data_IF_687112277994
#
_entry.id   IF_687112277994
#
_cell.length_a   1.000
_cell.length_b   1.000
_cell.length_c   1.000
_cell.angle_alpha   90.00
_cell.angle_beta   90.00
_cell.angle_gamma   90.00
#
_symmetry.space_group_name_H-M   'P 1'
#
loop_
_entity.id
_entity.type
_entity.pdbx_description
1 polymer ?
#
# COMPACT_ATOMS: atom_id res chain seq x y z
N UNK A 1 42.59 25.31 1.00
CA UNK A 1 41.96 24.19 1.21
C UNK A 1 40.73 24.96 1.48
N UNK A 2 39.65 24.52 0.76
CA UNK A 2 38.22 24.92 1.07
C UNK A 2 37.56 25.94 2.21
N UNK A 3 38.19 25.47 3.62
CA UNK A 3 38.30 25.62 4.56
C UNK A 3 38.59 27.31 4.91
N UNK A 4 39.97 27.69 4.56
CA UNK A 4 40.48 29.04 4.39
C UNK A 4 39.02 30.17 3.26
N UNK A 5 39.00 29.44 2.20
CA UNK A 5 37.74 29.94 1.73
C UNK A 5 36.61 30.45 2.36
N UNK A 6 36.32 29.41 2.87
CA UNK A 6 34.31 29.46 3.66
C UNK A 6 34.72 30.74 4.80
N UNK A 7 35.81 30.79 5.41
CA UNK A 7 36.14 31.48 6.38
C UNK A 7 36.33 33.01 5.59
N UNK A 8 37.19 33.50 4.58
CA UNK A 8 37.65 34.58 3.91
C UNK A 8 36.30 34.83 3.81
N UNK A 9 35.16 34.47 2.78
CA UNK A 9 34.47 34.44 2.65
C UNK A 9 32.99 35.23 3.48
N UNK A 10 33.20 34.25 4.89
CA UNK A 10 32.37 34.68 5.98
C UNK A 10 32.72 36.14 6.08
N UNK A 11 33.98 36.05 6.72
CA UNK A 11 34.94 37.63 7.63
C UNK A 11 34.41 38.82 6.37
N UNK A 12 34.43 38.67 4.87
CA UNK A 12 34.16 39.59 3.63
C UNK A 12 32.23 40.08 3.31
N UNK A 13 31.54 39.17 3.52
CA UNK A 13 30.31 39.04 3.24
C UNK A 13 29.61 39.30 4.22
N UNK A 14 29.84 38.99 4.85
CA UNK A 14 28.85 38.02 6.75
C UNK A 14 27.75 37.09 5.89
N UNK A 15 28.16 36.80 5.07
CA UNK A 15 26.68 35.30 5.27
C UNK A 15 27.59 34.33 5.42
N UNK A 16 26.14 33.67 6.42
CA UNK A 16 26.27 32.72 7.56
C UNK A 16 26.48 31.12 7.03
N UNK A 17 27.38 30.59 5.92
CA UNK A 17 26.93 29.29 5.17
C UNK A 17 27.03 27.64 5.95
N UNK A 18 27.85 27.92 7.05
CA UNK A 18 28.16 27.17 8.01
C UNK A 18 27.53 27.28 9.63
N UNK A 19 28.07 28.49 10.11
CA UNK A 19 28.12 29.06 11.40
C UNK A 19 26.14 28.74 12.14
N UNK A 20 25.92 28.00 12.84
CA UNK A 20 25.11 27.94 13.16
C UNK A 20 24.38 26.75 12.61
N UNK A 21 24.68 26.06 11.72
CA UNK A 21 23.49 25.10 10.62
C UNK A 21 24.89 23.77 11.53
N UNK A 22 24.34 22.90 11.54
CA UNK A 22 25.01 21.32 12.06
C UNK A 22 24.91 20.82 10.37
N UNK A 23 26.05 20.17 10.23
CA UNK A 23 25.98 19.68 8.91
C UNK A 23 26.97 17.87 9.48
N UNK A 24 26.09 16.80 8.31
CA UNK A 24 26.69 15.17 8.21
C UNK A 24 27.35 15.19 7.87
N UNK A 25 29.52 15.30 7.50
CA UNK A 25 30.11 15.40 7.21
C UNK A 25 31.05 13.91 7.10
N UNK A 26 31.65 13.67 6.47
CA UNK A 26 32.77 12.52 6.66
C UNK A 26 33.75 12.86 6.83
N UNK A 27 34.09 12.59 8.14
CA UNK A 27 35.48 12.80 8.53
C UNK A 27 36.51 11.67 8.70
N UNK A 28 37.88 11.57 8.67
CA UNK A 28 39.19 10.88 7.89
C UNK A 28 39.63 10.60 9.19
N UNK A 29 39.27 9.94 9.75
CA UNK A 29 40.52 9.10 11.51
C UNK A 29 42.27 9.30 11.17
N UNK A 30 42.82 9.22 11.62
CA UNK A 30 44.28 8.48 11.79
C UNK A 30 44.53 7.44 11.35
N UNK A 31 43.83 6.60 11.20
CA UNK A 31 44.19 4.89 10.26
C UNK A 31 43.48 4.80 9.23
N UNK A 32 43.04 6.22 8.64
CA UNK A 32 42.51 6.20 7.34
C UNK A 32 41.00 5.84 6.62
N UNK A 33 39.89 5.48 7.92
CA UNK A 33 38.59 4.86 8.07
C UNK A 33 38.53 6.47 7.88
N UNK A 34 36.85 6.65 7.03
CA UNK A 34 35.86 7.29 6.80
C UNK A 34 34.77 7.45 8.26
N UNK A 35 34.53 7.96 9.03
CA UNK A 35 33.34 7.84 9.92
C UNK A 35 32.24 9.02 9.86
N UNK A 36 31.00 8.94 9.75
CA UNK A 36 30.17 9.86 9.49
C UNK A 36 30.11 10.96 11.16
N UNK A 37 29.99 12.36 10.59
CA UNK A 37 30.66 13.30 12.28
C UNK A 37 29.47 13.83 11.80
N UNK A 38 28.82 14.79 12.88
CA UNK A 38 27.97 15.88 12.79
C UNK A 38 28.86 17.14 12.98
N UNK A 39 28.93 17.88 12.37
CA UNK A 39 30.14 18.92 12.49
C UNK A 39 28.95 20.25 12.49
N UNK A 40 29.14 21.46 13.77
CA UNK A 40 28.53 22.42 13.89
C UNK A 40 30.01 23.72 14.61
N UNK A 41 29.58 24.32 14.12
CA UNK A 41 30.54 26.00 14.06
C UNK A 41 29.56 27.43 15.06
N UNK A 42 30.18 27.55 15.70
CA UNK A 42 29.53 28.66 16.53
C UNK A 42 30.82 29.80 16.68
N UNK A 43 29.82 30.73 16.88
CA UNK A 43 30.86 32.02 16.59
C UNK A 43 30.93 32.91 18.12
N UNK A 44 31.60 33.07 18.54
CA UNK A 44 31.65 33.85 19.59
C UNK A 44 32.69 35.50 19.98
N UNK A 45 32.54 36.46 20.54
CA UNK A 45 33.21 37.51 20.65
C UNK A 45 33.69 37.51 22.44
N UNK A 46 34.99 37.23 21.44
CA UNK A 46 35.76 37.28 23.50
C UNK A 46 36.82 38.61 23.31
N UNK A 47 36.67 39.60 24.09
CA UNK A 47 38.30 40.59 24.22
C UNK A 47 38.02 41.16 22.79
N UNK A 48 36.73 41.57 22.07
CA UNK A 48 36.82 42.28 21.01
C UNK A 48 37.34 41.00 19.88
N UNK A 49 37.77 40.15 20.15
CA UNK A 49 38.59 39.30 18.86
C UNK A 49 37.29 37.95 18.21
N UNK A 50 36.66 37.62 17.28
CA UNK A 50 35.95 36.69 16.96
C UNK A 50 36.57 35.46 17.05
N UNK A 51 36.05 34.39 17.91
CA UNK A 51 36.68 33.34 17.91
C UNK A 51 35.38 32.68 17.50
N UNK A 52 36.25 31.13 16.80
CA UNK A 52 35.38 29.93 16.39
C UNK A 52 35.25 28.51 17.10
N UNK A 53 34.61 28.01 17.26
CA UNK A 53 34.52 26.89 17.70
C UNK A 53 33.43 25.88 16.84
N UNK A 54 34.43 24.59 16.64
CA UNK A 54 33.96 23.86 16.00
C UNK A 54 33.65 22.47 17.22
N UNK A 55 32.00 22.04 17.01
CA UNK A 55 32.19 20.53 17.79
C UNK A 55 31.95 19.89 16.64
N UNK A 56 32.46 18.65 16.60
CA UNK A 56 32.38 17.29 16.27
C UNK A 56 31.74 16.52 16.74
N UNK A 57 30.97 15.68 16.26
CA UNK A 57 30.45 14.36 16.99
C UNK A 57 30.50 13.10 15.68
N UNK A 58 31.05 12.60 16.72
CA UNK A 58 30.77 10.92 16.14
C UNK A 58 29.35 10.24 16.26
N UNK A 59 28.71 10.27 14.86
CA UNK A 59 27.45 9.89 14.66
C UNK A 59 26.86 8.05 14.16
N UNK A 60 28.39 7.39 14.05
CA UNK A 60 28.53 6.10 13.62
C UNK A 60 27.56 5.33 14.24
N UNK A 61 27.59 5.24 15.36
CA UNK A 61 26.52 4.40 16.48
C UNK A 61 25.05 4.90 16.21
N UNK A 62 24.58 6.08 16.37
CA UNK A 62 23.47 6.87 15.81
C UNK A 62 22.74 6.19 14.58
N UNK A 63 23.20 6.40 13.24
CA UNK A 63 23.22 5.82 12.35
C UNK A 63 23.19 4.40 12.23
N UNK A 64 24.14 3.58 12.77
CA UNK A 64 23.77 1.86 12.77
C UNK A 64 22.56 1.42 13.67
N UNK A 65 22.53 2.09 14.80
CA UNK A 65 21.39 1.91 15.61
C UNK A 65 19.94 1.94 14.80
N UNK A 66 19.94 3.63 14.11
CA UNK A 66 18.59 3.64 13.44
C UNK A 66 18.28 2.61 12.29
N UNK A 67 19.78 2.10 11.67
CA UNK A 67 19.42 1.38 10.35
C UNK A 67 18.43 -0.37 11.05
N UNK A 68 19.38 -0.12 12.56
CA UNK A 68 19.06 -1.62 12.99
C UNK A 68 17.93 -1.62 13.73
N UNK A 69 16.72 -0.87 14.15
CA UNK A 69 15.89 -0.81 14.49
C UNK A 69 14.78 -0.37 13.21
N UNK A 70 15.32 0.22 11.86
CA UNK A 70 14.34 -0.05 10.95
C UNK A 70 14.38 -1.33 10.50
N UNK A 71 15.59 -1.86 10.60
CA UNK A 71 15.64 -3.55 9.92
C UNK A 71 14.73 -4.48 10.49
N UNK A 72 15.29 -4.55 12.10
CA UNK A 72 14.09 -4.86 13.57
C UNK A 72 12.48 -4.71 13.07
N UNK A 73 12.15 -3.48 12.50
CA UNK A 73 10.75 -2.93 12.41
C UNK A 73 10.36 -3.69 11.06
N UNK A 74 10.92 -3.95 9.81
CA UNK A 74 10.64 -4.43 9.08
C UNK A 74 10.67 -6.17 9.33
N UNK A 75 11.80 -6.71 9.99
CA UNK A 75 11.50 -8.07 10.45
C UNK A 75 10.38 -8.64 11.44
N UNK A 76 9.84 -7.52 12.23
CA UNK A 76 8.91 -7.55 13.04
C UNK A 76 7.58 -7.59 12.40
N UNK A 77 7.38 -7.38 11.11
CA UNK A 77 6.11 -6.45 10.46
C UNK A 77 5.71 -7.91 9.39
N UNK A 78 6.95 -8.56 8.84
CA UNK A 78 6.87 -9.75 8.55
C UNK A 78 6.93 -11.08 9.17
N UNK A 79 7.33 -10.61 10.35
CA UNK A 79 6.44 -12.26 11.38
C UNK A 79 5.44 -12.25 11.48
N UNK A 80 4.97 -11.04 11.93
CA UNK A 80 3.57 -10.78 12.21
C UNK A 80 2.42 -10.94 11.37
N UNK A 81 2.86 -11.23 9.91
CA UNK A 81 2.42 -11.26 8.76
C UNK A 81 2.18 -12.94 8.68
N UNK A 82 3.37 -13.25 8.82
CA UNK A 82 3.07 -14.79 8.76
C UNK A 82 2.75 -15.47 10.19
N UNK A 83 2.62 -14.76 10.91
CA UNK A 83 1.82 -15.29 12.42
C UNK A 83 0.57 -15.32 12.50
N UNK A 84 0.02 -14.24 11.61
CA UNK A 84 -1.38 -14.48 10.96
C UNK A 84 -2.11 -15.22 9.98
N UNK A 85 -1.24 -15.59 8.82
CA UNK A 85 -1.27 -15.90 8.33
C UNK A 85 -1.31 -18.12 8.86
N UNK A 86 -0.32 -18.25 9.77
CA UNK A 86 -0.57 -19.11 10.84
C UNK A 86 -2.22 -19.11 11.55
N UNK A 87 -2.32 -18.41 11.94
CA UNK A 87 -3.70 -18.61 12.89
C UNK A 87 -5.16 -18.21 12.13
N UNK A 88 -4.70 -18.22 10.62
CA UNK A 88 -5.91 -18.22 9.86
C UNK A 88 -6.13 -19.81 8.80
N UNK A 89 -4.73 -20.09 8.75
CA UNK A 89 -4.56 -21.24 7.98
C UNK A 89 -5.96 -22.07 8.02
N UNK A 90 -6.66 -22.47 9.27
CA UNK A 90 -7.45 -22.68 9.67
C UNK A 90 -9.32 -22.57 8.68
N UNK A 91 -9.07 -20.70 9.09
CA UNK A 91 -10.49 -20.22 8.05
C UNK A 91 -10.12 -20.38 6.59
N UNK A 92 -8.99 -20.18 6.53
CA UNK A 92 -8.62 -20.33 4.65
C UNK A 92 -8.65 -21.83 4.19
N UNK A 93 -8.22 -22.19 4.78
CA UNK A 93 -8.35 -23.87 3.96
C UNK A 93 -10.25 -24.35 4.04
N UNK A 94 -11.08 -23.38 5.20
CA UNK A 94 -12.68 -23.66 4.85
C UNK A 94 -12.81 -22.71 3.93
N UNK A 95 -12.72 -21.86 3.76
CA UNK A 95 -13.24 -21.27 2.69
C UNK A 95 -12.29 -21.55 1.44
N UNK A 96 -11.52 -22.10 1.31
CA UNK A 96 -11.25 -22.92 0.08
C UNK A 96 -11.90 -24.20 -0.37
N UNK A 97 -12.01 -24.81 0.53
CA UNK A 97 -13.19 -25.96 0.76
C UNK A 97 -14.42 -25.87 0.58
N UNK A 98 -15.11 -24.73 0.85
CA UNK A 98 -16.78 -24.69 0.02
C UNK A 98 -16.55 -24.27 -1.20
N UNK A 99 -15.94 -23.88 -1.84
CA UNK A 99 -16.11 -23.56 -3.69
C UNK A 99 -16.14 -24.99 -4.20
N UNK A 100 -14.50 -25.60 -3.98
CA UNK A 100 -14.40 -26.78 -4.11
C UNK A 100 -15.16 -27.96 -4.27
N UNK A 101 -15.79 -27.95 -2.93
CA UNK A 101 -16.97 -28.98 -2.70
C UNK A 101 -17.69 -28.83 -3.66
N UNK A 102 -18.23 -27.70 -3.73
CA UNK A 102 -19.75 -27.31 -4.65
C UNK A 102 -19.51 -27.55 -6.19
N UNK A 103 -18.11 -27.46 -6.66
CA UNK A 103 -17.51 -28.05 -7.50
C UNK A 103 -17.29 -29.29 -8.03
N UNK A 104 -17.03 -29.45 -6.70
CA UNK A 104 -16.83 -31.72 -7.05
C UNK A 104 -19.04 -31.81 -6.90
N UNK A 105 -19.67 -31.18 -5.99
CA UNK A 105 -21.53 -31.77 -6.39
C UNK A 105 -22.21 -30.95 -7.82
N UNK A 106 -21.42 -30.14 -8.26
CA UNK A 106 -22.07 -29.54 -9.53
C UNK A 106 -21.89 -30.91 -10.57
N UNK A 107 -20.30 -31.08 -10.48
CA UNK A 107 -19.87 -31.79 -11.43
C UNK A 107 -20.63 -33.36 -11.57
N UNK A 108 -20.73 -33.56 -10.05
CA UNK A 108 -21.50 -35.04 -9.92
C UNK A 108 -22.97 -34.68 -10.14
N UNK A 109 -23.74 -33.91 -10.29
CA UNK A 109 -24.88 -34.21 -10.57
C UNK A 109 -25.42 -33.75 -12.23
N UNK A 110 -23.93 -33.16 -12.54
CA UNK A 110 -24.02 -33.12 -14.18
C UNK A 110 -23.57 -34.42 -14.88
N UNK A 111 -22.77 -35.37 -13.83
CA UNK A 111 -22.45 -36.70 -14.74
C UNK A 111 -23.83 -37.39 -14.51
N UNK A 112 -24.27 -37.45 -13.28
CA UNK A 112 -25.61 -38.29 -13.05
C UNK A 112 -26.76 -38.45 -14.19
N UNK A 113 -26.73 -36.99 -14.52
CA UNK A 113 -27.72 -36.46 -15.16
C UNK A 113 -27.23 -37.18 -16.60
N UNK A 114 -26.43 -37.54 -17.05
CA UNK A 114 -25.80 -37.17 -18.71
C UNK A 114 -26.54 -39.16 -18.68
N UNK A 115 -26.99 -40.33 -17.75
CA UNK A 115 -26.93 -41.04 -18.32
C UNK A 115 -28.73 -41.37 -18.91
N UNK A 116 -29.31 -40.43 -18.81
CA UNK A 116 -30.35 -40.59 -19.62
C UNK A 116 -31.04 -39.09 -19.79
N UNK A 117 -30.01 -38.26 -20.41
CA UNK A 117 -30.58 -36.96 -20.51
C UNK A 117 -31.29 -36.70 -21.70
N UNK A 118 -32.50 -35.84 -21.73
CA UNK A 118 -33.42 -35.44 -22.95
C UNK A 118 -33.09 -33.95 -22.54
N UNK A 119 -33.99 -33.53 -23.65
CA UNK A 119 -33.56 -31.83 -23.77
C UNK A 119 -33.79 -31.17 -22.74
N UNK A 120 -34.59 -31.32 -21.89
CA UNK A 120 -34.89 -30.46 -20.48
C UNK A 120 -33.73 -30.45 -19.40
N UNK A 121 -33.34 -31.93 -19.69
CA UNK A 121 -32.02 -32.43 -18.66
C UNK A 121 -31.10 -31.86 -18.72
N UNK A 122 -30.54 -31.60 -20.51
CA UNK A 122 -29.28 -31.00 -21.03
C UNK A 122 -29.59 -29.63 -20.17
N UNK A 123 -30.29 -28.24 -20.20
CA UNK A 123 -30.54 -27.12 -19.82
C UNK A 123 -30.42 -27.71 -17.91
N UNK A 124 -30.37 -28.47 -17.43
CA UNK A 124 -30.02 -28.46 -15.83
C UNK A 124 -28.01 -28.84 -15.75
N UNK A 125 -28.14 -29.84 -16.77
CA UNK A 125 -26.72 -30.36 -17.21
C UNK A 125 -25.59 -28.81 -17.30
N UNK A 126 -26.47 -27.54 -18.42
CA UNK A 126 -25.30 -26.80 -18.57
C UNK A 126 -25.45 -26.25 -17.76
N UNK A 127 -26.66 -25.66 -17.01
CA UNK A 127 -26.79 -24.84 -15.26
C UNK A 127 -25.62 -25.41 -14.33
N UNK A 128 -25.58 -26.77 -14.30
CA UNK A 128 -24.42 -27.63 -13.59
C UNK A 128 -22.96 -27.27 -13.58
N UNK A 129 -22.69 -26.89 -15.03
CA UNK A 129 -21.08 -26.88 -15.22
C UNK A 129 -20.56 -25.58 -15.48
N UNK A 130 -22.00 -24.32 -15.34
CA UNK A 130 -21.68 -23.29 -15.48
C UNK A 130 -21.46 -22.64 -13.97
N UNK A 131 -22.25 -23.18 -12.51
CA UNK A 131 -22.13 -23.10 -11.87
C UNK A 131 -20.75 -23.59 -11.33
N UNK A 132 -20.12 -24.93 -11.75
CA UNK A 132 -18.94 -25.28 -11.37
C UNK A 132 -17.58 -24.44 -11.49
N UNK A 133 -18.14 -24.22 -12.93
CA UNK A 133 -16.87 -22.99 -13.59
C UNK A 133 -17.21 -21.20 -12.81
N UNK A 134 -17.93 -21.22 -12.44
CA UNK A 134 -17.90 -20.08 -11.07
C UNK A 134 -17.65 -20.13 -10.13
N UNK A 135 -17.76 -21.31 -9.61
CA UNK A 135 -17.15 -21.32 -8.09
C UNK A 135 -15.65 -21.75 -8.59
N UNK A 136 -14.99 -22.40 -9.51
CA UNK A 136 -13.73 -22.96 -9.82
C UNK A 136 -12.54 -21.04 -10.17
N UNK A 137 -13.55 -20.57 -10.61
CA UNK A 137 -12.98 -19.00 -10.48
C UNK A 137 -12.77 -18.83 -8.90
N UNK A 138 -14.28 -18.21 -8.34
CA UNK A 138 -13.62 -17.77 -7.18
C UNK A 138 -12.93 -18.62 -6.26
N UNK A 139 -12.60 -20.15 -6.45
CA UNK A 139 -11.43 -20.67 -5.74
C UNK A 139 -10.16 -19.91 -6.25
N UNK A 140 -9.67 -20.00 -7.14
CA UNK A 140 -8.92 -19.24 -7.76
C UNK A 140 -8.25 -17.74 -7.41
N UNK A 141 -9.24 -17.04 -7.31
CA UNK A 141 -9.33 -15.56 -6.33
C UNK A 141 -9.40 -15.70 -5.20
N UNK A 142 -9.88 -16.70 -4.22
CA UNK A 142 -9.14 -16.71 -2.84
C UNK A 142 -7.77 -17.26 -3.04
N UNK A 143 -6.62 -18.12 -3.75
CA UNK A 143 -5.69 -18.53 -3.74
C UNK A 143 -4.72 -16.99 -4.50
N UNK A 144 -5.32 -16.18 -5.18
CA UNK A 144 -5.02 -15.10 -5.43
C UNK A 144 -4.21 -13.96 -4.29
N UNK A 145 -5.28 -13.90 -3.83
CA UNK A 145 -5.60 -12.71 -2.59
C UNK A 145 -4.43 -13.45 -1.65
N UNK A 146 -4.64 -14.58 -1.28
CA UNK A 146 -4.06 -15.30 -0.17
C UNK A 146 -1.94 -15.05 -0.95
N UNK A 147 -1.96 -15.54 -1.75
CA UNK A 147 -0.48 -15.28 -2.00
C UNK A 147 0.11 -13.91 -2.50
N UNK A 148 -1.38 -12.84 -2.61
CA UNK A 148 -1.02 -11.31 -3.07
C UNK A 148 -0.71 -10.86 -1.42
N UNK A 149 -0.93 -11.31 -0.41
CA UNK A 149 -0.76 -11.22 1.41
C UNK A 149 0.07 -12.06 1.67
N UNK A 150 0.78 -12.73 1.04
CA UNK A 150 2.05 -13.60 1.69
C UNK A 150 3.48 -13.30 0.77
N UNK A 151 3.08 -12.42 -0.55
CA UNK A 151 4.27 -12.45 -1.50
C UNK A 151 5.15 -11.00 -0.95
N UNK A 152 4.79 -10.28 -0.34
CA UNK A 152 5.38 -9.23 -0.21
C UNK A 152 6.83 -9.33 -0.25
N UNK A 153 7.49 -8.71 -1.22
CA UNK A 153 9.31 -8.77 -1.46
C UNK A 153 9.44 -7.70 -1.12
N UNK A 154 10.83 -6.69 -1.27
CA UNK A 154 11.00 -5.16 -0.86
C UNK A 154 10.33 -4.52 -1.73
N UNK A 155 10.18 -3.06 -1.18
CA UNK A 155 9.41 -2.45 -1.87
C UNK A 155 10.37 -1.83 -3.08
N UNK A 156 9.60 -1.54 -4.03
CA UNK A 156 10.42 -1.07 -4.97
C UNK A 156 10.03 0.19 -5.14
N UNK A 157 10.20 1.64 -4.32
CA UNK A 157 9.58 2.82 -4.34
C UNK A 157 10.56 3.31 -5.21
N UNK A 158 9.73 3.81 -6.44
CA UNK A 158 10.24 4.37 -7.23
C UNK A 158 9.36 6.13 -7.68
N UNK A 159 9.76 7.13 -8.66
CA UNK A 159 8.92 8.05 -9.06
C UNK A 159 7.77 7.61 -10.05
N UNK A 160 6.62 7.70 -9.46
CA UNK A 160 5.34 6.93 -9.74
C UNK A 160 3.99 8.28 -10.59
N UNK A 161 3.85 8.02 -12.10
CA UNK A 161 2.90 9.16 -12.05
C UNK A 161 1.79 8.55 -11.70
N UNK A 162 0.24 9.42 -11.12
CA UNK A 162 -0.68 8.86 -10.03
C UNK A 162 -1.62 8.86 -11.10
N UNK A 163 -1.73 9.55 -12.38
CA UNK A 163 -2.38 9.39 -13.66
C UNK A 163 -2.87 8.13 -13.99
N UNK A 164 -1.60 7.96 -14.27
CA UNK A 164 -1.44 6.12 -15.41
C UNK A 164 -1.91 5.16 -13.99
N UNK A 165 -1.47 5.07 -13.20
CA UNK A 165 -1.43 4.18 -11.76
C UNK A 165 -3.46 4.29 -11.93
N UNK A 166 -3.93 5.41 -11.61
CA UNK A 166 -5.36 5.53 -11.29
C UNK A 166 -6.21 4.73 -12.76
N UNK A 167 -5.73 5.00 -13.64
CA UNK A 167 -6.18 4.88 -15.28
C UNK A 167 -5.96 3.39 -15.39
N UNK A 168 -4.52 2.90 -15.33
CA UNK A 168 -4.40 1.55 -15.02
C UNK A 168 -5.72 0.58 -13.95
N UNK A 169 -5.58 1.00 -12.44
CA UNK A 169 -6.46 0.70 -11.47
C UNK A 169 -8.14 0.54 -12.34
N UNK A 170 -8.44 1.82 -12.31
CA UNK A 170 -10.33 1.86 -12.59
C UNK A 170 -9.94 1.40 -14.10
N UNK A 171 -9.19 0.64 -14.71
CA UNK A 171 -9.47 -0.23 -15.96
C UNK A 171 -9.52 -2.09 -15.42
N UNK A 172 -8.73 -2.27 -14.36
CA UNK A 172 -8.63 -3.50 -14.02
C UNK A 172 -10.00 -3.55 -12.72
N UNK A 173 -10.32 -3.00 -12.29
CA UNK A 173 -11.14 -3.02 -11.37
C UNK A 173 -12.88 -2.75 -12.11
N UNK A 174 -12.73 -2.64 -13.15
CA UNK A 174 -14.61 -3.00 -13.92
C UNK A 174 -14.29 -4.49 -14.25
N UNK A 175 -13.12 -5.19 -14.42
CA UNK A 175 -13.51 -6.83 -14.70
C UNK A 175 -14.14 -7.46 -13.84
N UNK A 176 -15.12 -8.12 -14.51
CA UNK A 176 -15.78 -8.86 -13.64
C UNK A 176 -16.62 -7.92 -13.41
N UNK A 177 -17.25 -7.01 -13.57
CA UNK A 177 -18.58 -6.38 -13.05
C UNK A 177 -19.36 -6.08 -14.27
N UNK A 178 -19.05 -6.84 -15.20
CA UNK A 178 -19.91 -7.02 -16.83
C UNK A 178 -22.01 -6.89 -16.45
N UNK A 179 -22.03 -5.74 -16.22
CA UNK A 179 -23.32 -5.48 -16.14
C UNK A 179 -23.90 -4.89 -14.85
N UNK A 180 -23.13 -4.18 -14.17
CA UNK A 180 -23.05 -3.52 -13.22
C UNK A 180 -22.44 -2.14 -13.68
N UNK A 181 -23.56 -1.15 -13.75
CA UNK A 181 -23.58 0.32 -14.60
C UNK A 181 -22.93 1.52 -13.31
N UNK A 182 -22.52 0.70 -12.40
CA UNK A 182 -21.54 1.78 -11.94
C UNK A 182 -20.27 2.77 -12.84
N UNK A 183 -20.70 4.31 -12.81
CA UNK A 183 -19.34 4.95 -13.74
C UNK A 183 -18.72 5.67 -12.53
N UNK A 184 -17.45 4.88 -12.72
CA UNK A 184 -16.09 5.71 -12.27
C UNK A 184 -15.39 6.77 -12.38
N UNK A 185 -15.17 7.73 -12.19
CA UNK A 185 -14.87 9.32 -12.49
C UNK A 185 -13.44 9.60 -12.30
N UNK A 186 -12.64 9.56 -12.61
CA UNK A 186 -11.40 10.12 -12.20
C UNK A 186 -10.99 11.58 -12.65
N UNK A 187 -11.09 12.52 -11.52
CA UNK A 187 -10.39 13.41 -11.09
C UNK A 187 -9.04 13.74 -10.91
N UNK A 188 -8.22 13.58 -11.53
CA UNK A 188 -6.62 13.25 -11.10
C UNK A 188 -6.00 14.87 -12.23
N UNK A 189 -5.06 15.78 -11.38
CA UNK A 189 -4.74 16.61 -12.57
C UNK A 189 -3.54 16.30 -13.55
N UNK A 190 -3.16 16.56 -15.26
CA UNK A 190 -2.41 16.19 -15.78
C UNK A 190 -1.24 16.20 -14.59
N UNK A 191 -0.40 17.67 -14.37
CA UNK A 191 0.59 18.42 -13.88
C UNK A 191 0.76 17.73 -12.57
N UNK A 192 -0.01 16.85 -12.07
CA UNK A 192 0.62 16.43 -10.74
C UNK A 192 2.17 15.54 -11.04
N UNK A 193 2.45 16.02 -9.87
CA UNK A 193 4.09 15.88 -9.78
C UNK A 193 4.05 14.01 -9.19
N UNK A 194 4.81 13.57 -9.94
CA UNK A 194 5.29 12.12 -9.76
C UNK A 194 5.58 11.50 -7.98
N UNK A 195 4.80 11.07 -7.39
CA UNK A 195 5.33 10.59 -6.55
C UNK A 195 6.14 8.97 -6.03
N UNK A 196 6.74 9.14 -4.78
CA UNK A 196 7.62 8.31 -4.40
C UNK A 196 6.59 6.76 -4.11
N UNK A 197 6.41 5.81 -4.61
CA UNK A 197 5.63 4.84 -4.24
C UNK A 197 6.23 3.52 -5.26
N UNK A 198 5.91 2.37 -4.60
CA UNK A 198 5.46 1.06 -5.24
C UNK A 198 4.17 0.98 -6.41
N UNK A 199 4.47 1.09 -7.78
CA UNK A 199 3.49 1.10 -8.59
C UNK A 199 2.40 0.28 -8.38
N UNK A 200 3.13 -1.54 -8.57
CA UNK A 200 2.32 -2.26 -8.23
C UNK A 200 1.38 -2.20 -7.23
N UNK A 201 1.57 -2.62 -6.32
CA UNK A 201 1.32 -2.15 -4.79
C UNK A 201 0.80 -1.36 -4.15
N UNK A 202 0.75 0.15 -4.79
CA UNK A 202 -0.14 1.69 -5.24
C UNK A 202 -1.39 1.00 -6.10
N UNK A 203 -1.22 0.98 -7.17
CA UNK A 203 -2.29 0.24 -8.10
C UNK A 203 -2.92 -0.82 -7.41
N UNK A 204 -2.79 -1.59 -6.69
CA UNK A 204 -3.27 -2.76 -5.77
C UNK A 204 -4.42 -2.12 -4.77
N UNK A 205 -4.10 -0.81 -3.92
CA UNK A 205 -4.67 -0.11 -3.29
C UNK A 205 -6.08 0.13 -3.93
N UNK A 206 -5.56 0.99 -5.28
CA UNK A 206 -6.59 1.88 -5.75
C UNK A 206 -7.85 0.45 -6.50
N UNK A 207 -7.39 -0.14 -6.65
CA UNK A 207 -7.93 -1.46 -7.41
C UNK A 207 -8.83 -2.02 -6.27
N UNK A 208 -8.79 -2.40 -5.04
CA UNK A 208 -9.62 -2.92 -3.91
C UNK A 208 -10.30 -1.94 -3.58
N UNK A 209 -9.66 -0.55 -3.41
CA UNK A 209 -10.97 0.79 -2.99
C UNK A 209 -12.17 0.60 -3.61
N UNK A 210 -12.09 1.05 -5.37
CA UNK A 210 -12.76 1.04 -6.10
C UNK A 210 -13.33 -0.06 -6.18
N UNK A 211 -13.32 -1.44 -6.19
CA UNK A 211 -13.99 -2.19 -6.18
C UNK A 211 -14.75 -2.42 -5.09
N UNK A 212 -14.49 -2.01 -3.76
CA UNK A 212 -15.48 -2.25 -2.78
C UNK A 212 -16.17 -1.21 -2.75
N UNK A 213 -16.19 0.02 -3.56
CA UNK A 213 -17.08 0.92 -3.64
C UNK A 213 -17.81 0.40 -4.87
N UNK A 214 -17.63 0.04 -5.62
CA UNK A 214 -18.39 -0.66 -7.01
C UNK A 214 -19.16 -1.81 -5.95
N UNK A 215 -19.02 -2.70 -5.12
CA UNK A 215 -19.50 -3.61 -4.60
C UNK A 215 -21.10 -3.07 -3.79
N UNK A 216 -20.48 -1.74 -2.94
CA UNK A 216 -21.45 -0.89 -2.08
C UNK A 216 -22.58 -0.79 -3.14
N UNK A 217 -22.65 -0.37 -4.34
CA UNK A 217 -23.46 0.35 -5.36
C UNK A 217 -24.36 -0.68 -6.03
N UNK A 218 -23.97 -1.60 -5.68
CA UNK A 218 -25.10 -2.71 -6.21
C UNK A 218 -26.51 -2.78 -5.94
N UNK A 219 -27.39 -1.95 -5.42
CA UNK A 219 -28.44 -1.52 -5.03
C UNK A 219 -29.05 -0.08 -5.26
N UNK A 220 -27.58 1.04 -5.27
CA UNK A 220 -27.95 2.16 -5.63
C UNK A 220 -28.66 2.64 -6.89
N UNK A 221 -29.49 3.72 -7.12
CA UNK A 221 -30.13 4.31 -8.22
C UNK A 221 -28.66 5.57 -8.66
N UNK A 222 -28.42 5.16 -10.21
CA UNK A 222 -27.28 6.16 -10.81
C UNK A 222 -26.12 5.62 -9.98
N UNK A 223 -25.38 4.79 -9.78
CA UNK A 223 -24.27 4.39 -8.76
C UNK A 223 -23.06 5.23 -9.49
N UNK A 224 -22.26 6.14 -8.80
CA UNK A 224 -21.17 6.52 -9.29
C UNK A 224 -19.87 6.53 -8.38
N UNK A 225 -18.34 6.33 -8.47
CA UNK A 225 -17.39 6.36 -7.74
C UNK A 225 -16.62 7.43 -8.52
N UNK A 226 -15.95 8.43 -7.42
CA UNK A 226 -14.89 9.47 -7.65
C UNK A 226 -13.77 8.89 -7.14
N UNK A 227 -12.66 9.06 -8.41
CA UNK A 227 -11.06 9.16 -8.08
C UNK A 227 -10.76 10.44 -8.15
N UNK A 228 -10.39 11.35 -6.73
CA UNK A 228 -9.73 12.20 -6.56
C UNK A 228 -8.07 12.11 -6.47
N UNK A 229 -7.49 13.29 -6.85
CA UNK A 229 -5.98 13.22 -6.24
C UNK A 229 -5.82 14.59 -6.54
N UNK A 230 -5.38 15.10 -5.35
CA UNK A 230 -4.30 16.77 -4.92
C UNK A 230 -3.69 16.45 -4.06
N UNK A 231 -2.44 17.63 -4.41
CA UNK A 231 -1.24 17.68 -3.35
C UNK A 231 -1.60 18.66 -2.18
N UNK A 232 -1.36 18.45 -1.05
CA UNK A 232 -2.04 18.95 0.48
C UNK A 232 0.14 18.94 0.87
N UNK A 233 0.50 19.71 1.49
CA UNK A 233 2.06 19.91 2.07
C UNK A 233 2.62 19.26 1.83
N UNK A 234 2.98 19.01 0.17
CA UNK A 234 4.15 17.97 -0.38
C UNK A 234 3.41 16.49 0.02
N UNK A 235 2.24 16.04 0.26
CA UNK A 235 1.86 14.81 -0.07
C UNK A 235 0.74 14.50 -0.53
N UNK A 236 0.63 13.65 -1.32
CA UNK A 236 -0.07 13.22 -2.53
C UNK A 236 -1.33 12.17 -1.59
N UNK A 237 -2.64 13.59 -1.19
CA UNK A 237 -3.66 12.47 -1.51
C UNK A 237 -4.71 11.90 -2.77
N UNK A 238 -5.17 10.93 -2.19
CA UNK A 238 -5.96 10.16 -3.08
C UNK A 238 -7.20 9.59 -2.71
N UNK A 239 -8.23 10.33 -3.23
CA UNK A 239 -9.87 10.51 -2.25
C UNK A 239 -10.49 9.33 -3.46
N UNK A 240 -11.18 8.11 -2.79
CA UNK A 240 -11.95 7.56 -3.28
C UNK A 240 -13.07 7.78 -2.85
N UNK A 241 -14.14 8.05 -3.44
CA UNK A 241 -15.74 8.34 -2.47
C UNK A 241 -17.15 7.64 -3.44
N UNK A 242 -18.08 7.39 -3.17
CA UNK A 242 -19.03 6.40 -4.10
C UNK A 242 -20.01 7.08 -2.75
N UNK A 243 -21.53 7.05 -3.43
CA UNK A 243 -22.66 7.96 -3.64
C UNK A 243 -23.82 6.03 -2.82
N UNK A 244 -22.94 5.09 -2.42
CA UNK A 244 -23.61 4.07 -1.58
C UNK A 244 -24.04 4.55 -0.29
N UNK A 245 -24.75 3.30 0.53
CA UNK A 245 -25.14 3.58 1.74
C UNK A 245 -24.15 4.19 3.04
N UNK A 246 -22.85 3.94 2.64
CA UNK A 246 -21.40 3.88 3.27
C UNK A 246 -21.39 2.79 4.54
N UNK A 247 -20.46 3.02 5.31
CA UNK A 247 -19.59 1.83 5.82
C UNK A 247 -20.89 2.16 6.96
N UNK A 248 -21.74 0.49 7.35
CA UNK A 248 -22.47 0.33 8.73
C UNK A 248 -21.72 0.06 9.92
N UNK A 249 -21.85 0.10 10.64
CA UNK A 249 -20.92 0.51 12.32
C UNK A 249 -19.58 0.97 12.17
N UNK A 250 -19.59 2.03 11.34
CA UNK A 250 -18.12 2.48 11.70
C UNK A 250 -17.53 3.26 12.78
N UNK A 251 -18.60 3.73 13.25
CA UNK A 251 -18.09 4.52 14.61
C UNK A 251 -17.81 3.16 16.07
N UNK A 252 -18.17 1.98 15.63
CA UNK A 252 -17.79 0.78 16.45
C UNK A 252 -16.91 0.41 16.06
N UNK A 253 -16.09 -0.53 15.40
CA UNK A 253 -15.35 -0.87 14.74
C UNK A 253 -14.31 -0.36 13.63
N UNK A 254 -12.97 -0.32 13.92
CA UNK A 254 -12.24 0.23 12.91
C UNK A 254 -12.61 -0.67 11.18
N UNK A 255 -13.24 -0.21 10.16
CA UNK A 255 -13.14 -1.10 8.79
C UNK A 255 -12.09 -1.33 8.56
N UNK A 256 -10.83 -1.43 8.85
CA UNK A 256 -9.40 -1.52 8.52
C UNK A 256 -8.87 -3.43 9.37
N UNK A 257 -9.63 -3.50 10.59
CA UNK A 257 -9.17 -4.45 11.33
C UNK A 257 -9.59 -5.53 10.20
N UNK A 258 -8.65 -6.77 9.99
CA UNK A 258 -8.71 -7.86 9.13
C UNK A 258 -9.96 -8.99 9.81
N UNK A 259 -10.87 -9.29 9.03
CA UNK A 259 -11.56 -9.98 8.76
C UNK A 259 -13.34 -9.51 9.37
N UNK A 260 -13.00 -8.06 9.40
CA UNK A 260 -14.17 -7.41 9.59
C UNK A 260 -14.91 -6.98 8.30
N UNK A 261 -15.83 -7.87 7.87
CA UNK A 261 -16.66 -8.03 7.06
C UNK A 261 -18.29 -7.99 7.31
N UNK A 262 -18.99 -6.83 6.19
CA UNK A 262 -20.10 -7.00 6.16
C UNK A 262 -20.94 -7.63 5.72
N UNK A 263 -20.27 -8.05 4.27
CA UNK A 263 -21.23 -8.55 3.26
C UNK A 263 -21.08 -10.35 2.96
N UNK A 264 -21.88 -10.80 2.45
CA UNK A 264 -22.03 -12.73 3.11
C UNK A 264 -20.65 -12.62 1.84
N UNK A 265 -19.87 -13.71 2.69
CA UNK A 265 -18.56 -14.49 1.96
C UNK A 265 -17.78 -13.56 1.87
N UNK A 266 -17.30 -12.07 2.02
CA UNK A 266 -16.59 -11.15 2.18
C UNK A 266 -15.15 -11.42 3.35
N UNK A 267 -13.68 -11.88 3.03
CA UNK A 267 -13.11 -12.16 3.70
C UNK A 267 -12.66 -11.22 4.93
N UNK A 268 -13.16 -9.89 4.36
CA UNK A 268 -12.79 -8.79 5.33
C UNK A 268 -11.31 -8.25 5.33
N UNK A 269 -10.91 -9.00 4.24
CA UNK A 269 -9.09 -8.54 4.06
C UNK A 269 -8.30 -7.43 3.45
N UNK A 270 -9.77 -7.23 2.12
CA UNK A 270 -9.00 -5.84 1.44
C UNK A 270 -8.73 -4.75 1.86
N UNK A 271 -9.63 -4.09 2.97
CA UNK A 271 -8.81 -3.01 3.52
C UNK A 271 -8.14 -2.92 4.57
N UNK A 272 -7.73 -4.49 5.63
CA UNK A 272 -6.79 -4.40 6.11
C UNK A 272 -5.08 -4.70 5.16
N UNK A 273 -5.58 -5.02 3.82
CA UNK A 273 -4.14 -4.87 3.59
C UNK A 273 -3.76 -3.36 2.57
N UNK A 274 -4.71 -2.95 1.97
CA UNK A 274 -4.82 -1.24 1.73
C UNK A 274 -3.70 -0.83 2.90
N UNK A 275 -4.06 -1.08 4.48
CA UNK A 275 -3.64 -0.06 4.82
C UNK A 275 -2.38 -0.68 5.49
N UNK A 276 -1.85 -2.00 5.38
CA UNK A 276 -1.00 -2.54 5.59
C UNK A 276 0.47 -1.97 4.20
N UNK A 277 -0.29 -1.87 2.91
CA UNK A 277 0.37 -1.84 1.75
C UNK A 277 0.72 0.13 2.37
N UNK A 278 -0.21 1.15 2.55
CA UNK A 278 -0.05 2.06 2.73
C UNK A 278 0.44 2.87 3.96
N UNK A 279 1.00 2.19 5.08
CA UNK A 279 1.89 2.16 6.19
C UNK A 279 3.02 1.47 5.74
N UNK A 280 3.40 0.67 4.88
CA UNK A 280 4.45 0.43 4.17
C UNK A 280 5.25 1.05 3.45
N UNK A 281 4.27 2.52 2.72
CA UNK A 281 5.19 3.62 2.29
C UNK A 281 5.14 4.91 3.20
N UNK A 282 4.83 4.81 4.40
CA UNK A 282 4.74 5.69 5.25
C UNK A 282 3.81 6.83 5.33
N UNK A 283 2.83 6.25 4.81
CA UNK A 283 1.45 7.18 4.47
C UNK A 283 -0.24 6.84 5.55
N UNK A 284 -0.88 7.06 5.38
CA UNK A 284 -2.24 6.94 6.14
C UNK A 284 -2.97 6.88 5.13
N UNK A 285 -3.70 5.89 5.71
CA UNK A 285 -5.31 5.42 5.25
C UNK A 285 -6.27 6.20 6.20
N UNK A 286 -7.33 6.66 5.87
CA UNK A 286 -8.44 7.65 6.56
C UNK A 286 -9.21 6.79 6.13
#
# INVERSE_FOLDING_TARGET
THHDQYIKNYLSTGEKQIIGIGRIVEAKLADGRKIPVELKIGEAEIDGQRQFTGYIRDISEQQANALRVTQMQVELANFSRLSAVGTMASAMAHELNQPLTAVANYLEAARDLLDNADADTLVFIQEALDAAATQSIRAGQIVRRLRDYVSRGELDMRPVNLLEVVEDATSLAKVGFEGQLARVIAQIPSDLPSVLADRLQLRQVIVNLIRNAIEALSETTNPQVWVIATIEDDLARITIEDNGPGIPGADETSPFDAFNSTKPGGMGLGLSICQTIIDAHGSVIE
#
